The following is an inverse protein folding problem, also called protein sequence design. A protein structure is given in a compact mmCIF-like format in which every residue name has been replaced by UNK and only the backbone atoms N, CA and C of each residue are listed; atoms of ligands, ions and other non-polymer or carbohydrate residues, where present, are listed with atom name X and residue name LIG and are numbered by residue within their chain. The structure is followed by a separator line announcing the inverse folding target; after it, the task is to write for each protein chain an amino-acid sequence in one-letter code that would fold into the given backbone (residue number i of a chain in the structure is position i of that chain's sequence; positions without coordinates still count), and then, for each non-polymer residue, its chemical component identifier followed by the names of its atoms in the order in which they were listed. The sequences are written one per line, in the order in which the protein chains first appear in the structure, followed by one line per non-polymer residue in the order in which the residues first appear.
data_IF_158818761835
#
_entry.id   IF_158818761835
#
_cell.length_a   1.000
_cell.length_b   1.000
_cell.length_c   1.000
_cell.angle_alpha   90.00
_cell.angle_beta   90.00
_cell.angle_gamma   90.00
#
_symmetry.space_group_name_H-M   'P 1'
#
loop_
_entity.id
_entity.type
_entity.pdbx_description
1 polymer ?
#
# COMPACT_ATOMS: atom_id res chain seq x y z
N UNK A 1 -15.38 -13.91 16.84
CA UNK A 1 -13.98 -13.79 16.08
C UNK A 1 -13.80 -13.27 14.41
N UNK A 2 -13.24 -12.65 13.60
CA UNK A 2 -13.21 -12.86 12.55
C UNK A 2 -12.03 -14.12 11.84
N UNK A 3 -12.77 -14.63 10.74
CA UNK A 3 -11.36 -15.06 10.17
C UNK A 3 -10.58 -14.36 9.32
N UNK A 4 -9.40 -14.73 9.17
CA UNK A 4 -8.20 -14.08 8.52
C UNK A 4 -8.65 -13.73 6.88
N UNK A 5 -9.51 -14.60 6.29
CA UNK A 5 -10.15 -14.01 5.11
C UNK A 5 -11.06 -13.15 5.21
N UNK A 6 -12.03 -12.71 6.24
CA UNK A 6 -12.66 -11.85 6.47
C UNK A 6 -12.15 -10.24 7.14
N UNK A 7 -10.83 -10.52 7.30
CA UNK A 7 -9.48 -9.68 7.99
C UNK A 7 -9.24 -8.86 6.60
N UNK A 8 -8.89 -9.69 5.50
CA UNK A 8 -7.97 -9.29 4.65
C UNK A 8 -9.23 -8.43 3.80
N UNK A 9 -10.18 -9.09 3.59
CA UNK A 9 -11.48 -8.67 2.61
C UNK A 9 -11.97 -7.17 3.46
N UNK A 10 -12.43 -7.27 4.90
CA UNK A 10 -12.47 -6.04 5.51
C UNK A 10 -11.34 -4.38 5.26
N UNK A 11 -9.84 -5.31 5.09
CA UNK A 11 -8.66 -4.68 4.89
C UNK A 11 -8.99 -3.83 3.47
N UNK A 12 -9.67 -4.88 2.32
CA UNK A 12 -9.74 -4.39 1.04
C UNK A 12 -10.85 -3.46 0.65
N UNK A 13 -11.84 -3.45 1.44
CA UNK A 13 -13.11 -2.39 1.15
C UNK A 13 -12.91 -1.19 2.33
N UNK A 14 -11.46 -1.40 2.43
CA UNK A 14 -10.88 -0.04 3.36
C UNK A 14 -12.03 0.40 4.77
N UNK A 15 -12.51 -0.97 5.05
CA UNK A 15 -12.91 -0.72 6.82
C UNK A 15 -12.02 -0.81 7.76
N UNK A 16 -11.04 -1.49 7.97
CA UNK A 16 -9.68 -1.86 9.04
C UNK A 16 -9.22 -0.58 8.54
N UNK A 17 -7.90 -0.27 9.38
CA UNK A 17 -6.57 0.17 8.87
C UNK A 17 -5.76 -0.67 9.27
N UNK A 18 -4.27 -0.48 8.42
CA UNK A 18 -3.42 -1.08 7.80
C UNK A 18 -2.61 -1.88 9.55
N UNK A 19 -2.52 -0.96 10.36
CA UNK A 19 -1.87 -1.11 11.24
C UNK A 19 -2.77 -2.10 12.21
N UNK A 20 -4.41 -1.93 12.53
CA UNK A 20 -5.10 -2.82 13.01
C UNK A 20 -5.18 -4.21 12.57
N UNK A 21 -5.18 -4.58 11.06
CA UNK A 21 -5.12 -5.70 10.41
C UNK A 21 -3.89 -6.42 10.29
N UNK A 22 -2.66 -5.70 10.54
CA UNK A 22 -1.18 -6.44 10.88
C UNK A 22 -0.78 -7.09 12.41
N UNK A 23 -1.88 -6.20 13.13
CA UNK A 23 -1.98 -6.58 14.14
C UNK A 23 -2.92 -7.75 14.37
N UNK A 24 -3.90 -8.29 13.54
CA UNK A 24 -4.77 -8.93 13.89
C UNK A 24 -4.67 -10.01 13.45
N UNK A 25 -3.36 -10.40 12.22
CA UNK A 25 -3.07 -11.31 11.06
C UNK A 25 -1.75 -11.23 11.87
N UNK A 26 -1.17 -11.08 13.46
CA UNK A 26 0.46 -11.41 13.81
C UNK A 26 1.57 -11.04 12.41
N UNK A 27 1.50 -9.91 11.48
CA UNK A 27 2.39 -9.72 10.65
C UNK A 27 3.29 -8.91 10.83
N UNK A 28 4.39 -8.96 10.74
CA UNK A 28 5.58 -8.05 10.92
C UNK A 28 5.78 -6.87 9.81
N UNK A 29 5.36 -6.99 8.90
CA UNK A 29 5.52 -5.99 7.55
C UNK A 29 4.33 -5.65 6.90
N UNK A 30 4.18 -4.22 6.38
CA UNK A 30 3.28 -4.53 5.40
C UNK A 30 3.37 -5.13 4.37
N UNK A 31 4.63 -5.27 3.94
CA UNK A 31 4.59 -6.77 2.85
C UNK A 31 3.96 -7.79 2.88
N UNK A 32 3.90 -8.14 3.80
CA UNK A 32 3.60 -9.57 4.54
C UNK A 32 1.94 -9.03 3.98
N UNK A 33 1.07 -8.31 4.05
CA UNK A 33 -0.22 -7.82 3.76
C UNK A 33 -0.59 -7.83 2.43
N UNK A 34 0.53 -6.79 2.20
CA UNK A 34 0.31 -6.93 0.28
C UNK A 34 0.30 -8.39 -0.43
N UNK A 35 1.67 -9.67 0.12
CA UNK A 35 1.11 -10.54 -0.64
C UNK A 35 0.16 -11.79 -0.21
N UNK A 36 -0.52 -11.60 1.22
CA UNK A 36 -1.83 -11.84 1.35
C UNK A 36 -2.56 -11.88 0.62
N UNK A 37 -2.71 -9.98 0.20
CA UNK A 37 -3.61 -10.07 -0.71
C UNK A 37 -3.53 -10.22 -2.33
N UNK A 38 -2.34 -9.75 -2.56
CA UNK A 38 -1.66 -10.95 -3.87
C UNK A 38 -2.12 -12.17 -4.18
N UNK A 39 -1.66 -13.11 -3.49
CA UNK A 39 -2.11 -14.46 -3.18
C UNK A 39 -3.81 -14.72 -3.49
N UNK A 40 -4.77 -13.61 -2.55
CA UNK A 40 -5.82 -13.58 -3.18
C UNK A 40 -6.46 -13.38 -4.40
N UNK A 41 -5.82 -12.56 -4.91
CA UNK A 41 -5.75 -11.76 -6.29
C UNK A 41 -7.39 -10.41 -5.87
N UNK A 42 -6.79 -10.04 -4.29
CA UNK A 42 -7.13 -8.75 -4.33
C UNK A 42 -6.56 -7.65 -4.15
N UNK A 43 -6.97 -6.84 -4.88
CA UNK A 43 -6.66 -5.41 -4.64
C UNK A 43 -6.17 -4.49 -3.26
N UNK A 44 -5.29 -3.83 -2.95
CA UNK A 44 -5.14 -3.33 -2.02
C UNK A 44 -5.98 -2.19 -1.72
N UNK A 45 -6.38 -1.68 -0.57
CA UNK A 45 -7.27 -0.55 -0.54
C UNK A 45 -6.61 0.74 -1.49
N UNK A 46 -7.25 1.74 -2.06
CA UNK A 46 -6.78 2.73 -2.92
C UNK A 46 -6.64 4.00 -1.64
N UNK A 47 -5.47 4.29 -1.77
CA UNK A 47 -4.83 5.25 -0.97
C UNK A 47 -6.05 6.90 -1.10
N UNK A 48 -5.90 7.65 -0.27
CA UNK A 48 -6.50 9.10 -0.44
C UNK A 48 -6.05 10.04 -1.47
N UNK A 49 -6.45 10.67 -2.45
CA UNK A 49 -6.22 11.04 -3.19
C UNK A 49 -5.53 12.05 -2.82
N UNK A 50 -5.22 12.89 -1.68
CA UNK A 50 -4.36 14.15 -0.81
C UNK A 50 -3.10 13.40 -0.20
N UNK A 51 -3.15 11.83 -0.14
CA UNK A 51 -1.99 10.84 0.24
C UNK A 51 -1.28 10.84 -0.70
N UNK A 52 -1.85 10.89 -1.95
CA UNK A 52 -1.34 10.20 -3.29
C UNK A 52 -0.19 11.25 -4.11
N UNK A 53 -1.23 13.05 -3.81
CA UNK A 53 -0.20 13.92 -4.47
C UNK A 53 0.54 14.30 -3.75
N UNK A 54 0.55 14.63 -2.15
CA UNK A 54 1.65 14.66 -1.32
C UNK A 54 3.07 13.74 -1.56
N UNK A 55 2.21 12.08 -1.69
CA UNK A 55 3.68 11.43 -1.83
C UNK A 55 4.52 11.46 -3.56
N UNK A 56 3.48 12.05 -4.18
CA UNK A 56 4.14 12.49 -5.59
C UNK A 56 5.02 13.51 -5.42
N UNK A 57 4.67 14.58 -4.90
CA UNK A 57 5.07 15.69 -4.95
C UNK A 57 6.64 15.83 -3.85
N UNK A 58 6.78 15.06 -2.76
CA UNK A 58 7.92 14.63 -2.54
C UNK A 58 8.59 13.45 -3.28
N UNK A 59 8.49 12.98 -3.86
CA UNK A 59 9.04 12.23 -4.89
C UNK A 59 9.40 13.31 -6.62
N UNK A 60 9.05 13.76 -6.61
CA UNK A 60 9.11 14.88 -8.11
C UNK A 60 10.89 15.44 -7.87
N UNK A 61 10.95 15.57 -6.68
CA UNK A 61 12.89 16.26 -6.98
C UNK A 61 13.05 15.16 -7.48
N UNK A 62 13.18 13.64 -7.01
CA UNK A 62 14.13 12.96 -6.98
C UNK A 62 13.87 12.56 -8.93
N UNK A 63 12.68 12.48 -9.45
CA UNK A 63 12.65 11.93 -10.57
C UNK A 63 12.57 13.44 -11.10
N UNK A 64 13.11 14.21 -11.51
CA UNK A 64 13.72 15.13 -11.82
C UNK A 64 15.02 15.08 -12.36
N UNK A 65 15.61 14.41 -11.30
CA UNK A 65 17.10 14.58 -11.53
C UNK A 65 17.42 13.35 -12.24
N UNK A 66 16.28 12.14 -12.03
CA UNK A 66 16.94 11.09 -12.59
C UNK A 66 16.67 11.14 -14.41
N UNK A 67 15.37 12.40 -14.76
CA UNK A 67 15.32 12.89 -16.15
C UNK A 67 16.63 13.72 -16.47
N UNK A 68 17.63 14.74 -15.51
CA UNK A 68 18.39 14.79 -16.05
C UNK A 68 19.36 14.39 -16.03
N UNK A 69 19.52 13.15 -15.74
CA UNK A 69 20.50 12.76 -15.89
C UNK A 69 20.88 11.28 -16.72
N UNK A 70 19.89 11.09 -17.15
CA UNK A 70 18.89 10.32 -18.41
C UNK A 70 19.12 10.69 -19.56
N UNK A 71 18.75 12.28 -19.67
CA UNK A 71 18.67 12.85 -20.87
C UNK A 71 20.07 13.57 -21.62
N UNK A 72 21.00 12.84 -21.59
CA UNK A 72 22.34 13.38 -21.92
C UNK A 72 22.79 12.31 -22.84
N UNK A 73 22.03 12.66 -24.04
CA UNK A 73 22.16 12.07 -25.95
C UNK A 73 22.15 13.36 -26.66
#
# INVERSE_FOLDING_TARGET
MLTTTQIIDSFAAGETSREETMQSLHMESYSELLNALADRGIAPPKPPRAQVEAELEAAMPILRMMETAGGGS
#
